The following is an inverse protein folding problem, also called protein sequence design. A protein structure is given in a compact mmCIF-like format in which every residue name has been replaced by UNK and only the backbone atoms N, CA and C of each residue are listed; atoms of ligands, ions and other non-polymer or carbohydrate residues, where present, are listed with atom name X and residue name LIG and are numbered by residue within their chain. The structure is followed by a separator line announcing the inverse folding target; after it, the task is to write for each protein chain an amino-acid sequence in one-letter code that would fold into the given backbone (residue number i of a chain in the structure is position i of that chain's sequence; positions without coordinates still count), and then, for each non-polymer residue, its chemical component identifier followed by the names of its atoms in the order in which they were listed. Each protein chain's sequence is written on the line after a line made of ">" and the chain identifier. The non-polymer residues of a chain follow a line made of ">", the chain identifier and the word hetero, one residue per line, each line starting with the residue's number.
data_IF_618344303681
#
_entry.id   IF_618344303681
#
_cell.length_a   1.000
_cell.length_b   1.000
_cell.length_c   1.000
_cell.angle_alpha   90.00
_cell.angle_beta   90.00
_cell.angle_gamma   90.00
#
_symmetry.space_group_name_H-M   'P 1'
#
loop_
_entity.id
_entity.type
_entity.pdbx_description
1 polymer ?
#
# COMPACT_ATOMS: atom_id res chain seq x y z
N UNK A 1 1.55 14.09 -26.49
CA UNK A 1 1.31 15.40 -27.21
C UNK A 1 1.08 16.62 -25.77
N UNK A 2 2.50 17.40 -25.78
CA UNK A 2 2.75 18.40 -25.13
C UNK A 2 1.74 19.71 -24.85
N UNK A 3 1.52 19.81 -23.58
CA UNK A 3 -0.02 20.96 -23.72
C UNK A 3 1.11 22.41 -23.18
N UNK A 4 0.70 23.42 -23.59
CA UNK A 4 1.51 24.24 -22.67
C UNK A 4 0.22 25.64 -22.38
N UNK A 5 0.28 26.26 -21.48
CA UNK A 5 -0.27 27.50 -20.80
C UNK A 5 0.37 28.40 -20.31
N UNK A 6 -0.01 29.45 -20.84
CA UNK A 6 1.03 31.01 -20.56
C UNK A 6 0.44 31.22 -18.94
N UNK A 7 1.29 31.53 -18.10
CA UNK A 7 1.41 31.96 -16.62
C UNK A 7 2.10 33.01 -16.48
N UNK A 8 1.94 33.34 -15.16
CA UNK A 8 3.33 33.31 -14.24
C UNK A 8 3.84 32.41 -13.28
N UNK A 9 5.52 32.11 -13.17
CA UNK A 9 4.80 31.26 -12.06
C UNK A 9 6.62 32.20 -11.01
N UNK A 10 6.18 31.62 -9.72
CA UNK A 10 7.17 32.32 -8.87
C UNK A 10 8.27 30.90 -7.91
N UNK A 11 9.26 31.10 -7.76
CA UNK A 11 9.95 30.27 -7.22
C UNK A 11 10.63 31.11 -5.46
N UNK A 12 10.08 30.16 -4.60
CA UNK A 12 10.46 30.69 -3.27
C UNK A 12 11.46 29.52 -2.46
N UNK A 13 12.47 30.28 -2.04
CA UNK A 13 13.07 29.17 -1.03
C UNK A 13 12.58 29.12 0.37
N UNK A 14 12.93 28.08 1.31
CA UNK A 14 12.26 28.04 2.68
C UNK A 14 11.95 29.29 3.65
N UNK A 15 13.02 30.07 3.52
CA UNK A 15 12.88 31.68 3.89
C UNK A 15 11.47 32.39 3.29
N UNK A 16 11.14 31.85 2.34
CA UNK A 16 9.63 32.61 1.67
C UNK A 16 10.68 33.95 0.44
N UNK A 17 12.07 33.87 0.32
CA UNK A 17 12.45 34.75 -0.67
C UNK A 17 12.32 34.32 -1.81
N UNK A 18 11.76 35.15 -2.88
CA UNK A 18 11.90 35.18 -3.99
C UNK A 18 12.65 34.59 -4.88
N UNK A 19 13.04 33.99 -5.36
CA UNK A 19 14.24 33.56 -6.43
C UNK A 19 13.93 33.81 -8.04
N UNK A 20 12.74 33.26 -8.03
CA UNK A 20 12.51 33.54 -9.09
C UNK A 20 10.81 34.28 -9.53
N UNK A 21 10.69 34.95 -10.39
CA UNK A 21 9.15 35.60 -10.49
C UNK A 21 9.52 36.07 -12.19
N UNK A 22 8.79 35.11 -12.93
CA UNK A 22 8.55 35.20 -14.31
C UNK A 22 7.36 34.86 -14.78
N UNK A 23 7.06 36.30 -16.14
CA UNK A 23 5.96 35.86 -16.97
C UNK A 23 6.37 34.46 -18.20
N UNK A 24 5.70 33.77 -18.26
CA UNK A 24 6.29 32.55 -19.14
C UNK A 24 4.95 31.76 -19.60
N UNK A 25 5.60 30.20 -19.94
CA UNK A 25 4.35 28.97 -20.04
C UNK A 25 4.78 28.06 -18.95
N UNK A 26 3.65 27.09 -19.32
CA UNK A 26 3.88 25.45 -18.42
C UNK A 26 3.83 24.64 -19.34
N UNK A 27 4.74 23.98 -19.73
CA UNK A 27 4.35 23.08 -20.90
C UNK A 27 4.46 21.53 -20.27
N UNK A 28 2.82 20.90 -20.05
CA UNK A 28 3.19 19.70 -19.36
C UNK A 28 3.17 18.10 -20.06
N UNK A 29 3.86 17.55 -19.70
CA UNK A 29 4.22 16.22 -20.08
C UNK A 29 3.95 14.65 -18.96
N UNK A 30 4.02 13.58 -19.69
CA UNK A 30 3.28 12.64 -18.57
C UNK A 30 4.27 12.18 -17.31
N UNK A 31 5.20 12.93 -17.44
CA UNK A 31 6.51 12.72 -16.22
C UNK A 31 5.89 13.93 -14.99
N UNK A 32 5.75 15.45 -15.65
CA UNK A 32 6.06 16.55 -14.92
C UNK A 32 5.61 17.37 -15.74
N UNK A 33 6.42 18.78 -15.38
CA UNK A 33 6.15 20.08 -16.66
C UNK A 33 7.22 20.77 -16.68
N UNK A 34 7.48 21.65 -17.54
CA UNK A 34 8.13 22.78 -17.70
C UNK A 34 8.16 23.58 -17.46
N UNK A 35 8.69 24.85 -16.90
CA UNK A 35 8.53 26.06 -16.24
C UNK A 35 9.42 26.94 -16.88
N UNK A 36 8.86 27.46 -18.45
CA UNK A 36 9.87 28.73 -18.99
C UNK A 36 9.27 29.81 -19.22
N UNK A 37 10.43 31.33 -19.03
CA UNK A 37 10.01 32.56 -19.01
C UNK A 37 9.97 33.21 -20.53
N UNK A 38 9.46 33.80 -20.55
CA UNK A 38 9.61 34.74 -21.87
C UNK A 38 11.09 35.15 -22.48
N UNK A 39 11.53 33.69 -23.55
CA UNK A 39 13.04 34.39 -23.83
C UNK A 39 13.24 33.41 -24.55
N UNK A 40 14.16 33.64 -25.92
CA UNK A 40 14.58 32.68 -26.61
C UNK A 40 15.74 31.35 -26.38
N UNK A 41 15.85 31.86 -25.09
CA UNK A 41 17.08 31.62 -24.69
C UNK A 41 17.21 30.87 -23.03
N UNK A 42 15.75 31.07 -22.57
CA UNK A 42 15.38 30.37 -21.18
C UNK A 42 14.76 28.54 -21.62
N UNK A 43 15.90 28.15 -20.96
CA UNK A 43 15.39 26.73 -21.17
C UNK A 43 14.41 26.00 -20.35
N UNK A 44 13.95 27.05 -19.47
CA UNK A 44 12.91 26.92 -18.32
C UNK A 44 13.28 25.74 -17.41
N UNK A 45 13.02 25.41 -16.47
CA UNK A 45 13.05 24.40 -15.29
C UNK A 45 12.18 23.36 -15.61
N UNK A 46 12.81 22.00 -15.42
CA UNK A 46 12.10 20.85 -15.65
C UNK A 46 11.64 20.64 -14.03
N UNK A 47 10.47 20.03 -13.66
CA UNK A 47 9.47 19.58 -12.17
C UNK A 47 9.13 18.71 -13.17
N UNK A 48 9.46 17.40 -12.30
CA UNK A 48 9.46 15.52 -12.21
C UNK A 48 7.71 15.96 -11.13
N UNK A 49 6.47 14.92 -11.22
CA UNK A 49 5.25 14.77 -10.00
C UNK A 49 6.49 14.18 -9.35
N UNK A 50 7.56 13.23 -9.61
CA UNK A 50 8.28 12.60 -8.31
C UNK A 50 8.95 13.13 -7.22
N UNK A 51 8.95 14.74 -7.58
CA UNK A 51 9.84 16.04 -6.82
C UNK A 51 9.31 16.85 -5.85
N UNK A 52 7.60 16.54 -6.34
CA UNK A 52 6.58 17.05 -6.25
C UNK A 52 6.08 16.33 -4.37
N UNK A 53 6.48 17.01 -3.69
CA UNK A 53 5.62 16.82 -2.15
C UNK A 53 3.89 17.20 -1.94
N UNK A 54 3.53 18.07 -2.10
CA UNK A 54 2.72 18.91 -1.78
C UNK A 54 1.91 19.62 -3.59
N UNK A 55 0.66 19.58 -3.53
CA UNK A 55 0.55 20.15 -4.67
C UNK A 55 -0.98 20.48 -4.27
N UNK A 56 -1.52 21.78 -4.70
CA UNK A 56 -3.20 22.04 -4.52
C UNK A 56 -3.17 23.94 -5.68
N UNK A 57 -4.52 23.86 -5.60
CA UNK A 57 -4.87 24.81 -5.92
C UNK A 57 -5.96 25.76 -4.90
N UNK A 58 -5.80 27.43 -5.11
CA UNK A 58 -6.77 28.13 -4.65
C UNK A 58 -6.35 29.52 -5.02
N UNK A 59 -7.84 30.19 -5.24
CA UNK A 59 -7.80 31.47 -6.18
C UNK A 59 -7.06 31.64 -7.26
N UNK A 60 -7.12 30.77 -8.39
CA UNK A 60 -7.03 30.88 -9.50
C UNK A 60 -5.08 30.60 -9.34
N UNK A 61 -4.93 29.85 -8.34
CA UNK A 61 -3.38 29.98 -8.53
C UNK A 61 -3.05 28.36 -7.93
N UNK A 62 -1.96 27.94 -8.45
CA UNK A 62 -1.37 26.29 -8.19
C UNK A 62 -0.36 26.54 -7.51
N UNK A 63 -0.50 26.05 -6.38
CA UNK A 63 1.10 25.96 -5.28
C UNK A 63 1.32 24.89 -5.02
N UNK A 64 2.63 24.40 -5.18
CA UNK A 64 3.31 23.07 -4.84
C UNK A 64 4.77 23.30 -3.89
N UNK A 65 4.86 22.06 -3.60
CA UNK A 65 6.04 22.71 -2.60
C UNK A 65 6.93 21.08 -3.09
N UNK A 66 8.04 21.18 -3.20
CA UNK A 66 8.98 20.05 -3.95
C UNK A 66 10.10 19.38 -2.17
N UNK A 67 10.32 17.93 -2.41
CA UNK A 67 11.05 17.31 -1.63
C UNK A 67 12.46 18.38 -1.03
N UNK A 68 12.96 18.65 -2.13
CA UNK A 68 14.00 19.99 -1.70
C UNK A 68 13.45 21.25 -0.91
N UNK A 69 12.13 20.86 -0.72
CA UNK A 69 11.40 22.51 -0.14
C UNK A 69 11.44 23.51 -1.05
N UNK A 70 11.25 23.63 -2.20
CA UNK A 70 11.46 24.48 -3.05
C UNK A 70 10.00 24.65 -2.60
N UNK A 71 9.11 26.09 -2.89
CA UNK A 71 7.83 26.76 -3.10
C UNK A 71 7.47 27.29 -4.88
N UNK A 72 6.54 26.46 -5.33
CA UNK A 72 6.17 27.04 -6.32
C UNK A 72 4.64 27.90 -6.31
N UNK A 73 4.79 29.02 -6.88
CA UNK A 73 3.25 29.65 -7.40
C UNK A 73 3.06 29.81 -8.56
N UNK A 74 2.10 29.57 -9.12
CA UNK A 74 1.28 29.18 -10.58
C UNK A 74 0.51 30.78 -10.61
N UNK A 75 0.51 31.52 -11.46
CA UNK A 75 -0.88 32.58 -11.35
C UNK A 75 -0.91 33.37 -13.09
N UNK A 76 -2.26 33.88 -12.88
CA UNK A 76 -2.28 34.38 -14.03
C UNK A 76 -2.33 33.54 -15.48
N UNK A 77 -3.19 32.55 -15.29
CA UNK A 77 -3.30 31.78 -16.19
C UNK A 77 -4.62 32.09 -17.36
N UNK A 78 -5.51 33.31 -16.55
CA UNK A 78 -6.91 33.71 -16.97
C UNK A 78 -7.78 33.08 -17.14
N UNK A 79 -8.71 33.02 -18.47
CA UNK A 79 -9.90 32.20 -18.45
C UNK A 79 -8.86 30.78 -18.80
N UNK A 80 -8.10 30.15 -18.82
CA UNK A 80 -7.70 29.04 -19.02
C UNK A 80 -7.32 27.92 -18.07
N UNK A 81 -7.37 28.76 -16.71
CA UNK A 81 -7.26 28.44 -15.52
C UNK A 81 -7.68 26.85 -15.11
N UNK A 82 -9.02 27.26 -15.74
CA UNK A 82 -9.96 25.81 -15.71
C UNK A 82 -9.18 24.29 -15.99
N UNK A 83 -8.86 24.94 -17.54
CA UNK A 83 -8.59 23.62 -18.46
C UNK A 83 -7.33 23.20 -17.94
N UNK A 84 -6.29 24.31 -18.12
CA UNK A 84 -4.78 24.27 -16.96
C UNK A 84 -4.74 22.96 -15.73
N UNK A 85 -6.19 23.05 -15.20
CA UNK A 85 -6.44 22.24 -13.37
C UNK A 85 -6.81 20.64 -14.28
N UNK A 86 -7.78 20.41 -15.10
CA UNK A 86 -7.52 19.36 -15.96
C UNK A 86 -6.85 18.45 -16.38
N UNK A 87 -5.73 19.34 -17.25
CA UNK A 87 -4.80 19.06 -17.94
C UNK A 87 -3.49 18.13 -17.07
N UNK A 88 -3.12 19.43 -15.98
CA UNK A 88 -2.20 18.74 -14.84
C UNK A 88 -2.84 17.64 -14.41
N UNK A 89 -3.67 17.50 -14.01
CA UNK A 89 -4.40 16.08 -12.71
C UNK A 89 -3.81 15.52 -13.49
N UNK A 90 -4.71 15.25 -15.33
CA UNK A 90 -4.90 14.04 -15.91
C UNK A 90 -3.37 13.26 -16.24
N UNK A 91 -2.40 14.34 -16.19
CA UNK A 91 -0.74 13.75 -16.62
C UNK A 91 -0.14 13.23 -15.36
N UNK A 92 -0.66 13.76 -13.82
CA UNK A 92 -0.55 13.70 -12.56
C UNK A 92 -0.77 12.30 -12.24
N UNK A 93 -2.09 12.49 -12.65
CA UNK A 93 -2.51 11.06 -11.87
C UNK A 93 -2.27 9.81 -13.02
N UNK A 94 -2.15 10.09 -13.97
CA UNK A 94 -1.29 8.93 -15.08
C UNK A 94 0.28 8.62 -13.86
N UNK A 95 0.48 9.83 -14.12
CA UNK A 95 2.06 9.00 -12.88
C UNK A 95 1.75 8.58 -11.88
N UNK A 96 0.47 9.17 -11.13
CA UNK A 96 0.82 8.44 -9.24
C UNK A 96 0.33 7.24 -9.32
N UNK A 97 -0.78 7.05 -10.20
CA UNK A 97 -1.29 5.74 -10.54
C UNK A 97 -0.35 4.63 -10.61
N UNK A 98 0.42 4.83 -11.21
CA UNK A 98 2.08 3.69 -11.53
C UNK A 98 3.26 3.94 -9.89
N UNK A 99 3.13 5.56 -9.96
CA UNK A 99 4.55 5.60 -8.91
C UNK A 99 4.36 5.35 -7.87
N UNK A 100 2.71 4.77 -7.16
CA UNK A 100 1.88 4.57 -6.12
C UNK A 100 1.19 3.21 -6.06
N UNK A 101 1.29 2.59 -7.10
CA UNK A 101 1.07 0.71 -7.02
C UNK A 101 -0.81 0.85 -7.24
N UNK A 102 -1.65 1.75 -7.60
CA UNK A 102 -2.86 1.75 -7.42
C UNK A 102 -3.49 0.76 -8.62
N UNK A 103 -2.81 0.68 -9.49
CA UNK A 103 -3.50 -0.54 -10.72
C UNK A 103 -3.25 -1.98 -10.21
N UNK A 104 -4.20 -2.64 -9.40
CA UNK A 104 -4.39 -4.04 -9.33
C UNK A 104 -4.75 -4.98 -10.19
N UNK A 105 -3.76 -5.47 -10.47
CA UNK A 105 -3.91 -6.74 -12.43
C UNK A 105 -4.59 -5.83 -13.75
N UNK A 106 -5.12 -6.24 -14.42
CA UNK A 106 -5.37 -5.68 -15.70
C UNK A 106 -7.28 -4.99 -15.56
N UNK A 107 -7.36 -3.93 -15.93
CA UNK A 107 -8.40 -2.73 -16.54
C UNK A 107 -9.65 -3.96 -16.57
N UNK A 108 -10.60 -3.74 -15.88
CA UNK A 108 -11.70 -4.31 -16.25
C UNK A 108 -12.94 -3.80 -16.55
N UNK A 109 -13.24 -2.58 -15.42
CA UNK A 109 -14.27 -1.69 -16.17
C UNK A 109 -14.04 -0.14 -15.98
N UNK A 110 -14.55 1.04 -16.36
CA UNK A 110 -14.50 2.29 -16.67
C UNK A 110 -15.33 2.94 -16.14
N UNK A 111 -16.00 3.46 -15.24
CA UNK A 111 -17.60 4.38 -15.21
C UNK A 111 -16.78 6.04 -14.57
N UNK A 112 -18.17 6.58 -14.81
CA UNK A 112 -18.17 8.24 -14.43
C UNK A 112 -19.46 8.45 -13.27
N UNK A 113 -18.50 8.84 -12.37
CA UNK A 113 -19.65 8.99 -10.84
C UNK A 113 -18.89 10.32 -10.47
N UNK A 114 -19.92 10.01 -8.92
CA UNK A 114 -19.70 11.04 -8.15
C UNK A 114 -18.89 10.22 -6.73
N UNK A 115 -17.89 10.85 -6.47
CA UNK A 115 -17.45 10.06 -4.93
C UNK A 115 -17.42 11.21 -4.11
N UNK A 116 -17.61 10.19 -2.38
CA UNK A 116 -17.27 11.20 -1.24
C UNK A 116 -16.66 10.48 -0.11
N UNK A 117 -15.47 10.48 0.50
CA UNK A 117 -14.73 10.37 1.24
C UNK A 117 -15.06 10.92 2.33
N UNK A 118 -14.89 10.00 3.40
CA UNK A 118 -14.72 10.45 4.66
C UNK A 118 -14.20 9.66 5.80
N UNK A 119 -13.09 10.51 7.05
CA UNK A 119 -12.40 9.26 7.76
C UNK A 119 -13.03 8.72 8.61
N UNK A 120 -12.57 7.96 9.64
CA UNK A 120 -13.08 6.99 10.68
C UNK A 120 -13.95 7.88 11.29
N UNK A 121 -13.89 9.13 11.66
CA UNK A 121 -14.68 10.20 12.45
C UNK A 121 -15.24 10.92 11.90
N UNK A 122 -16.23 10.60 10.55
CA UNK A 122 -16.81 11.05 9.93
C UNK A 122 -16.42 12.60 9.13
N UNK A 123 -15.31 13.10 9.64
CA UNK A 123 -14.82 14.42 8.57
C UNK A 123 -14.96 14.12 7.32
N UNK A 124 -15.31 15.17 6.44
CA UNK A 124 -15.13 14.98 4.99
C UNK A 124 -13.32 15.28 4.72
N UNK A 125 -13.25 14.21 3.73
CA UNK A 125 -11.90 14.09 3.19
C UNK A 125 -11.62 15.16 1.88
N UNK A 126 -12.35 14.15 0.52
CA UNK A 126 -12.32 14.92 -0.51
C UNK A 126 -13.52 14.50 -0.80
N UNK A 127 -14.61 15.06 -2.16
CA UNK A 127 -15.29 14.58 -2.85
C UNK A 127 -15.11 15.49 -3.92
N UNK A 128 -16.41 15.12 -5.36
CA UNK A 128 -16.48 15.39 -6.79
C UNK A 128 -17.05 14.24 -7.55
N UNK A 129 -16.91 14.42 -9.15
CA UNK A 129 -16.71 13.49 -10.09
C UNK A 129 -15.39 13.62 -10.31
N UNK A 130 -15.89 12.07 -10.55
CA UNK A 130 -14.59 10.93 -10.92
C UNK A 130 -15.07 9.80 -11.88
N UNK A 131 -13.65 9.61 -12.71
CA UNK A 131 -13.73 8.32 -13.73
C UNK A 131 -13.44 7.36 -12.39
N UNK A 132 -13.95 6.24 -12.07
CA UNK A 132 -13.86 5.10 -11.63
C UNK A 132 -13.69 3.64 -12.63
N UNK A 133 -12.27 3.41 -12.09
CA UNK A 133 -11.55 2.23 -12.95
C UNK A 133 -11.72 1.32 -12.10
N UNK A 134 -12.27 -0.21 -12.42
CA UNK A 134 -12.09 -1.04 -12.06
C UNK A 134 -11.35 -2.12 -12.60
N UNK A 135 -10.08 -2.22 -11.83
CA UNK A 135 -8.84 -3.41 -11.97
C UNK A 135 -9.28 -5.07 -10.93
N UNK A 136 -8.72 -5.92 -11.47
CA UNK A 136 -8.58 -7.03 -10.64
C UNK A 136 -8.90 -7.29 -9.32
N UNK A 137 -7.69 -6.48 -8.86
CA UNK A 137 -7.49 -6.43 -7.16
C UNK A 137 -7.92 -5.71 -6.41
N UNK A 138 -8.21 -4.34 -7.46
CA UNK A 138 -8.43 -2.80 -6.56
C UNK A 138 -9.34 -1.96 -7.55
N UNK A 139 -9.74 -0.84 -7.27
CA UNK A 139 -10.46 0.23 -7.75
C UNK A 139 -9.88 1.63 -7.05
N UNK A 140 -9.77 2.02 -8.84
CA UNK A 140 -9.09 3.78 -8.64
C UNK A 140 -9.76 4.85 -9.32
N UNK A 141 -10.07 5.52 -8.11
CA UNK A 141 -10.87 6.88 -8.26
C UNK A 141 -10.07 7.81 -8.61
N UNK A 142 -10.13 8.68 -9.85
CA UNK A 142 -9.73 9.84 -10.21
C UNK A 142 -10.52 10.51 -10.15
N UNK A 143 -9.94 11.54 -9.30
CA UNK A 143 -11.30 12.79 -9.65
C UNK A 143 -10.53 13.75 -10.91
N UNK A 144 -11.01 14.62 -11.20
CA UNK A 144 -10.35 15.78 -12.75
C UNK A 144 -9.81 16.63 -12.13
N UNK A 145 -9.54 17.26 -11.08
CA UNK A 145 -9.11 18.02 -10.36
C UNK A 145 -8.24 18.16 -8.91
N UNK A 146 -7.72 16.50 -8.63
CA UNK A 146 -7.46 16.58 -7.53
C UNK A 146 -6.99 14.78 -7.46
N UNK A 147 -5.82 14.83 -6.67
CA UNK A 147 -4.97 13.55 -6.79
C UNK A 147 -6.07 12.15 -6.82
N UNK A 148 -5.60 11.46 -7.31
CA UNK A 148 -6.46 10.06 -7.55
C UNK A 148 -5.38 8.74 -6.38
N UNK A 149 -7.01 8.27 -5.79
CA UNK A 149 -6.33 7.15 -5.09
C UNK A 149 -6.71 5.92 -5.32
N UNK A 150 -6.69 4.78 -4.46
CA UNK A 150 -7.00 3.07 -4.78
C UNK A 150 -7.75 2.82 -3.77
N UNK A 151 -8.55 2.27 -3.81
CA UNK A 151 -9.46 1.02 -3.10
C UNK A 151 -8.80 -0.29 -2.97
N UNK A 152 -8.12 -0.79 -2.91
CA UNK A 152 -7.53 -1.84 -2.19
C UNK A 152 -7.98 -2.92 -2.11
N UNK A 153 -8.98 -4.15 -2.90
CA UNK A 153 -10.08 -5.17 -2.53
C UNK A 153 -9.54 -5.90 -1.31
N UNK A 154 -8.05 -6.07 -1.23
CA UNK A 154 -7.41 -6.53 -0.03
C UNK A 154 -7.99 -5.43 1.14
N UNK A 155 -8.10 -4.70 1.21
CA UNK A 155 -8.93 -3.77 2.29
C UNK A 155 -9.67 -3.36 2.51
N UNK A 156 -10.67 -3.95 2.02
CA UNK A 156 -11.91 -3.74 2.20
C UNK A 156 -12.64 -4.64 3.26
N UNK A 157 -12.92 -3.51 4.24
CA UNK A 157 -13.65 -4.29 5.09
C UNK A 157 -15.17 -4.81 4.52
N UNK A 158 -16.24 -4.13 4.90
CA UNK A 158 -17.16 -4.42 3.92
C UNK A 158 -17.42 -3.37 3.12
N UNK A 159 -18.72 -3.72 2.19
CA UNK A 159 -19.49 -2.77 1.19
C UNK A 159 -20.81 -3.41 0.77
N UNK A 160 -21.82 -2.24 0.52
CA UNK A 160 -23.21 -2.24 0.79
C UNK A 160 -23.98 -1.55 -0.71
N UNK A 161 -24.52 -2.12 -1.35
CA UNK A 161 -25.38 -1.17 -2.63
C UNK A 161 -26.45 -0.64 -2.09
N UNK A 162 -27.11 0.21 -2.34
CA UNK A 162 -28.39 0.70 -1.76
C UNK A 162 -29.11 0.87 -3.17
N UNK A 163 -29.86 -0.17 -3.54
CA UNK A 163 -30.60 -0.03 -4.51
C UNK A 163 -31.41 1.44 -5.07
N UNK A 164 -31.92 1.29 -3.99
CA UNK A 164 -32.96 2.88 -3.65
C UNK A 164 -32.55 3.79 -4.17
N UNK A 165 -31.66 4.23 -3.53
CA UNK A 165 -30.48 5.31 -3.44
C UNK A 165 -29.45 4.84 -4.96
N UNK A 166 -29.14 4.24 -5.32
CA UNK A 166 -28.36 3.93 -6.31
C UNK A 166 -27.09 4.18 -5.64
N UNK A 167 -26.26 4.29 -4.65
CA UNK A 167 -25.27 4.25 -4.31
C UNK A 167 -24.75 2.90 -3.76
N UNK A 168 -23.03 3.26 -3.83
CA UNK A 168 -22.39 2.28 -3.18
C UNK A 168 -21.41 2.67 -1.99
N UNK A 169 -21.52 2.31 -1.21
CA UNK A 169 -21.04 2.66 0.53
C UNK A 169 -19.77 1.48 0.59
N UNK A 170 -18.40 1.54 0.40
CA UNK A 170 -17.35 1.05 1.01
C UNK A 170 -16.59 1.45 2.30
N UNK A 171 -16.56 0.52 3.14
CA UNK A 171 -15.43 0.78 4.59
C UNK A 171 -14.37 -0.25 4.14
N UNK A 172 -13.61 0.25 4.24
CA UNK A 172 -11.87 0.28 4.49
C UNK A 172 -11.56 -0.23 5.87
N UNK A 173 -10.40 -0.90 5.83
CA UNK A 173 -9.81 -1.46 7.21
C UNK A 173 -9.59 -0.73 7.69
N UNK A 174 -8.65 0.69 7.71
CA UNK A 174 -8.63 1.90 8.74
C UNK A 174 -9.93 2.73 8.84
N UNK A 175 -11.06 2.39 8.63
CA UNK A 175 -12.44 2.81 9.03
C UNK A 175 -12.57 4.21 8.05
N UNK A 176 -11.87 4.52 6.64
CA UNK A 176 -12.31 5.41 5.82
C UNK A 176 -13.36 4.94 5.27
N UNK A 177 -14.52 5.74 4.93
CA UNK A 177 -15.86 5.39 4.40
C UNK A 177 -15.87 6.07 3.05
N UNK A 178 -15.89 5.27 2.04
CA UNK A 178 -16.44 6.01 0.83
C UNK A 178 -17.76 5.74 -0.38
N UNK A 179 -18.02 6.68 -0.48
CA UNK A 179 -19.76 6.64 -0.85
C UNK A 179 -19.19 6.79 -2.35
N UNK A 180 -20.18 5.86 -3.38
CA UNK A 180 -19.98 6.34 -5.23
C UNK A 180 -21.60 6.16 -5.12
N UNK A 181 -22.04 7.47 -6.33
CA UNK A 181 -23.26 7.36 -6.66
C UNK A 181 -23.05 8.38 -7.97
N UNK A 182 -24.41 9.21 -8.24
CA UNK A 182 -24.39 9.46 -9.58
C UNK A 182 -23.93 8.82 -11.07
N UNK A 183 -23.74 7.03 -10.65
CA UNK A 183 -23.42 6.51 -12.90
C UNK A 183 -24.19 6.17 -13.29
N UNK A 184 -25.30 7.16 -13.15
CA UNK A 184 -26.26 6.50 -14.41
C UNK A 184 -27.10 5.60 -14.49
N UNK A 185 -27.27 5.04 -15.65
CA UNK A 185 -27.92 3.58 -16.22
C UNK A 185 -26.62 2.96 -16.04
N UNK A 186 -25.50 3.21 -15.61
CA UNK A 186 -24.50 2.03 -15.59
C UNK A 186 -24.53 1.79 -14.12
N UNK A 187 -25.16 1.87 -13.36
CA UNK A 187 -25.47 0.95 -11.60
C UNK A 187 -25.40 -0.27 -12.13
N UNK A 188 -25.99 -0.76 -12.42
CA UNK A 188 -25.98 -2.41 -12.76
C UNK A 188 -25.12 -2.68 -13.01
N UNK A 189 -24.37 -2.40 -14.18
CA UNK A 189 -22.70 -2.60 -14.69
C UNK A 189 -22.05 -3.00 -13.91
N UNK A 190 -21.56 -1.57 -13.21
CA UNK A 190 -20.81 -0.93 -11.89
C UNK A 190 -21.13 -1.98 -10.71
N UNK A 191 -22.06 -2.52 -10.62
CA UNK A 191 -22.79 -3.35 -9.02
C UNK A 191 -21.88 -4.89 -9.51
N UNK A 192 -21.87 -5.08 -10.84
CA UNK A 192 -22.15 -6.30 -11.58
C UNK A 192 -20.23 -6.48 -11.36
N UNK A 193 -19.84 -5.54 -12.10
CA UNK A 193 -18.69 -5.43 -12.17
C UNK A 193 -17.58 -5.38 -10.83
N UNK A 194 -17.99 -5.14 -9.84
CA UNK A 194 -17.70 -4.55 -8.37
C UNK A 194 -17.89 -5.88 -7.74
N UNK A 195 -19.12 -6.66 -7.59
CA UNK A 195 -18.60 -7.69 -6.91
C UNK A 195 -18.24 -8.85 -8.24
N UNK A 196 -17.99 -8.70 -9.17
CA UNK A 196 -17.00 -10.08 -9.61
C UNK A 196 -15.74 -10.21 -9.28
N UNK A 197 -15.21 -8.59 -9.39
CA UNK A 197 -13.94 -8.45 -8.88
C UNK A 197 -14.14 -8.53 -7.18
N UNK A 198 -14.47 -8.26 -6.92
CA UNK A 198 -14.32 -8.74 -5.01
C UNK A 198 -14.75 -10.39 -5.22
N UNK A 199 -15.90 -10.94 -5.60
CA UNK A 199 -15.73 -12.43 -5.48
C UNK A 199 -14.56 -13.22 -6.79
N UNK A 200 -13.98 -12.29 -7.02
CA UNK A 200 -12.82 -13.23 -8.28
C UNK A 200 -12.06 -13.10 -7.14
N UNK A 201 -11.34 -11.91 -6.41
CA UNK A 201 -10.48 -12.21 -5.54
C UNK A 201 -10.56 -13.53 -4.34
N UNK A 202 -11.53 -13.59 -3.52
CA UNK A 202 -12.12 -14.59 -2.91
C UNK A 202 -11.89 -16.03 -3.66
N UNK A 203 -12.65 -15.89 -4.90
CA UNK A 203 -12.45 -17.15 -5.39
C UNK A 203 -11.00 -17.64 -5.52
N UNK A 204 -9.85 -16.69 -5.92
CA UNK A 204 -8.37 -16.81 -6.36
C UNK A 204 -7.94 -17.22 -5.09
N UNK A 205 -8.39 -16.98 -3.68
CA UNK A 205 -6.91 -17.16 -2.47
C UNK A 205 -7.98 -18.66 -2.37
N UNK A 206 -9.28 -18.91 -1.81
CA UNK A 206 -9.77 -20.26 -1.56
C UNK A 206 -9.14 -21.79 -2.43
N UNK A 207 -9.82 -21.21 -3.86
CA UNK A 207 -9.40 -21.88 -5.07
C UNK A 207 -7.46 -22.66 -5.58
N UNK A 208 -6.90 -21.75 -5.17
CA UNK A 208 -5.73 -21.01 -6.54
C UNK A 208 -4.52 -21.44 -4.98
N UNK A 209 -4.96 -20.86 -3.64
CA UNK A 209 -4.04 -20.74 -2.73
C UNK A 209 -4.44 -21.64 -1.38
N UNK A 210 -5.66 -21.48 -1.06
CA UNK A 210 -5.81 -22.37 0.55
C UNK A 210 -6.14 -23.70 0.01
N UNK A 211 -6.83 -24.18 -1.08
CA UNK A 211 -6.84 -25.54 -1.74
C UNK A 211 -5.89 -26.72 -2.27
N UNK A 212 -4.83 -25.74 -2.56
CA UNK A 212 -3.90 -26.35 -3.07
C UNK A 212 -2.75 -26.98 -1.53
N UNK A 213 -2.81 -26.35 -0.97
CA UNK A 213 -2.07 -26.43 0.31
C UNK A 213 -2.61 -26.85 1.35
N UNK A 214 -4.42 -26.88 1.68
CA UNK A 214 -5.10 -27.80 2.98
C UNK A 214 -6.06 -28.42 2.40
N UNK A 215 -5.60 -29.42 0.75
CA UNK A 215 -6.69 -30.13 0.72
C UNK A 215 -8.02 -30.85 1.22
N UNK A 216 -7.38 -30.87 2.74
CA UNK A 216 -7.80 -32.33 3.57
C UNK A 216 -9.55 -31.18 4.57
N UNK A 217 -9.48 -30.13 3.96
CA UNK A 217 -10.04 -28.74 4.84
C UNK A 217 -11.49 -28.86 3.70
N UNK A 218 -12.69 -28.39 4.53
CA UNK A 218 -14.05 -28.41 3.47
C UNK A 218 -14.14 -26.86 3.30
N UNK A 219 -14.54 -26.92 2.00
CA UNK A 219 -14.03 -25.18 1.67
C UNK A 219 -15.07 -24.62 2.10
N UNK A 220 -15.39 -24.68 3.01
CA UNK A 220 -16.69 -23.85 3.55
C UNK A 220 -15.27 -23.44 4.99
N UNK A 221 -14.67 -23.80 5.74
CA UNK A 221 -13.58 -23.70 6.11
C UNK A 221 -12.83 -22.64 5.81
N UNK A 222 -12.24 -23.35 4.10
CA UNK A 222 -11.10 -22.49 3.82
C UNK A 222 -11.35 -20.93 3.56
N UNK A 223 -13.16 -21.26 3.38
CA UNK A 223 -13.29 -19.28 2.76
C UNK A 223 -13.44 -18.87 3.88
N UNK A 224 -13.79 -18.92 5.04
CA UNK A 224 -14.06 -18.30 6.41
C UNK A 224 -12.18 -17.75 6.71
N UNK A 225 -11.43 -18.56 6.02
CA UNK A 225 -9.97 -18.36 6.53
C UNK A 225 -9.50 -17.10 5.41
N UNK A 226 -10.23 -17.71 4.08
CA UNK A 226 -9.74 -16.50 2.79
C UNK A 226 -10.18 -15.44 3.46
N UNK A 227 -11.41 -15.20 3.77
CA UNK A 227 -11.87 -13.80 4.26
C UNK A 227 -10.88 -13.12 4.96
N UNK A 228 -10.22 -13.52 6.01
CA UNK A 228 -9.06 -13.03 7.09
C UNK A 228 -8.31 -12.68 6.26
N UNK A 229 -7.52 -13.66 5.43
CA UNK A 229 -6.28 -13.81 4.95
C UNK A 229 -6.50 -12.32 3.55
N UNK A 230 -7.73 -12.76 3.04
CA UNK A 230 -7.66 -12.09 1.37
C UNK A 230 -6.40 -12.27 0.86
N UNK A 231 -6.03 -11.33 -0.15
CA UNK A 231 -4.77 -11.25 -0.87
C UNK A 231 -3.16 -11.66 -0.27
N UNK A 232 -3.22 -12.20 0.90
CA UNK A 232 -2.25 -12.93 2.13
C UNK A 232 -2.13 -12.23 3.28
N UNK A 233 -2.69 -11.16 3.49
CA UNK A 233 -2.72 -10.59 4.93
C UNK A 233 -2.19 -12.01 5.69
N UNK A 234 -1.53 -11.34 7.31
CA UNK A 234 -1.17 -12.29 8.35
C UNK A 234 -2.80 -12.46 9.34
N UNK A 235 -3.21 -13.76 9.66
CA UNK A 235 -3.92 -13.50 10.50
C UNK A 235 -3.77 -14.39 11.95
N UNK A 236 -4.24 -13.88 13.32
CA UNK A 236 -3.86 -14.40 14.33
C UNK A 236 -3.96 -15.90 14.13
N UNK A 237 -3.25 -16.60 15.41
CA UNK A 237 -3.42 -17.75 14.98
C UNK A 237 -4.55 -18.09 16.10
N UNK A 238 -5.09 -17.46 16.97
CA UNK A 238 -6.26 -17.44 17.78
C UNK A 238 -7.41 -17.26 16.59
N UNK A 239 -7.52 -16.02 15.71
CA UNK A 239 -8.62 -16.30 15.21
C UNK A 239 -8.70 -17.50 13.64
N UNK A 240 -7.49 -18.34 13.67
CA UNK A 240 -7.31 -19.26 12.35
C UNK A 240 -7.91 -20.29 13.71
N UNK A 241 -7.75 -20.46 15.29
CA UNK A 241 -8.17 -21.72 16.20
C UNK A 241 -9.51 -21.21 16.21
N UNK A 242 -10.40 -20.07 16.31
CA UNK A 242 -11.32 -20.31 16.53
C UNK A 242 -12.26 -20.41 15.02
N UNK A 243 -11.90 -20.83 13.96
CA UNK A 243 -12.46 -21.13 12.56
C UNK A 243 -12.50 -22.12 12.80
N UNK A 244 -11.32 -23.10 12.99
CA UNK A 244 -11.11 -25.03 13.12
C UNK A 244 -9.71 -24.65 13.82
N UNK A 245 -9.21 -25.59 15.03
CA UNK A 245 -8.32 -25.91 15.42
C UNK A 245 -7.47 -26.86 14.75
N UNK A 246 -7.80 -28.12 14.37
CA UNK A 246 -6.76 -28.25 13.09
C UNK A 246 -6.37 -27.51 11.82
N UNK A 247 -7.20 -26.80 11.40
CA UNK A 247 -6.67 -26.16 10.03
C UNK A 247 -5.53 -24.89 10.95
N UNK A 248 -5.53 -24.51 12.31
CA UNK A 248 -4.71 -23.71 13.02
C UNK A 248 -3.46 -25.24 13.12
N UNK A 249 -3.06 -26.06 13.25
CA UNK A 249 -2.22 -26.94 13.17
C UNK A 249 -1.09 -27.38 11.57
N UNK A 250 -2.68 -27.12 11.38
CA UNK A 250 -1.69 -27.58 9.53
C UNK A 250 -1.57 -26.38 8.95
N UNK A 251 -1.55 -25.54 9.35
CA UNK A 251 -0.95 -24.02 8.97
C UNK A 251 0.25 -23.35 9.68
N UNK A 252 0.43 -23.98 11.13
CA UNK A 252 1.67 -24.09 11.93
C UNK A 252 2.55 -24.82 10.36
N UNK A 253 2.22 -26.24 10.29
CA UNK A 253 3.09 -27.09 10.27
C UNK A 253 3.49 -26.71 8.46
N UNK A 254 2.66 -26.39 7.96
CA UNK A 254 3.12 -25.66 6.33
C UNK A 254 4.25 -24.58 6.56
N UNK A 255 3.66 -23.68 7.42
CA UNK A 255 4.79 -22.21 7.45
C UNK A 255 6.00 -22.53 7.94
N UNK A 256 6.40 -23.81 8.67
CA UNK A 256 7.70 -24.63 9.01
C UNK A 256 7.98 -26.02 8.79
N UNK A 257 7.54 -26.38 7.20
CA UNK A 257 7.55 -27.21 6.48
C UNK A 257 8.89 -27.53 6.46
N UNK A 258 9.40 -28.60 6.98
CA UNK A 258 10.66 -29.40 6.88
C UNK A 258 11.48 -28.18 7.58
N UNK A 259 11.56 -27.13 8.30
CA UNK A 259 12.37 -26.30 8.25
C UNK A 259 12.64 -26.22 10.27
N UNK A 260 13.89 -26.85 10.59
CA UNK A 260 13.64 -27.13 11.65
C UNK A 260 14.84 -26.11 12.25
N UNK A 261 15.74 -25.01 11.43
CA UNK A 261 16.08 -23.97 11.95
C UNK A 261 15.49 -23.30 12.07
N UNK A 262 14.73 -22.55 11.28
CA UNK A 262 13.33 -21.89 11.25
C UNK A 262 12.46 -21.96 12.49
N UNK A 263 11.60 -22.70 12.80
CA UNK A 263 11.18 -23.37 14.16
C UNK A 263 12.21 -22.80 15.29
N UNK A 264 12.99 -23.12 15.31
CA UNK A 264 14.41 -22.91 16.59
C UNK A 264 14.47 -21.29 16.45
N UNK A 265 14.70 -21.05 15.53
CA UNK A 265 14.74 -19.15 15.66
C UNK A 265 13.52 -18.77 16.29
N UNK A 266 12.53 -19.08 15.46
CA UNK A 266 11.10 -18.48 15.74
C UNK A 266 10.63 -19.14 17.41
N UNK A 267 10.90 -20.05 17.80
CA UNK A 267 10.70 -20.73 18.95
C UNK A 267 10.99 -19.68 20.18
N UNK A 268 12.05 -18.71 19.90
CA UNK A 268 12.73 -17.51 20.71
C UNK A 268 11.30 -16.65 20.86
N UNK A 269 10.89 -15.81 19.99
CA UNK A 269 9.57 -15.29 19.99
C UNK A 269 8.35 -15.45 20.52
N UNK A 270 8.47 -17.06 19.70
CA UNK A 270 6.67 -17.58 20.32
C UNK A 270 6.74 -17.56 21.82
N UNK A 271 8.00 -17.90 22.23
CA UNK A 271 8.03 -17.94 24.05
C UNK A 271 7.68 -17.25 24.62
N UNK A 272 7.92 -15.30 23.92
CA UNK A 272 7.73 -14.30 24.81
C UNK A 272 6.64 -13.53 24.12
N UNK A 273 5.64 -14.46 23.52
CA UNK A 273 4.41 -13.72 22.96
C UNK A 273 2.97 -14.83 23.11
N UNK A 274 1.68 -14.80 22.63
CA UNK A 274 1.04 -15.12 22.99
C UNK A 274 -0.05 -15.23 21.78
N UNK A 275 -0.87 -16.58 21.50
CA UNK A 275 -1.52 -16.88 20.47
C UNK A 275 -2.49 -15.56 19.73
N UNK A 276 -2.83 -14.37 20.72
CA UNK A 276 -3.37 -13.32 20.01
C UNK A 276 -2.27 -12.57 18.85
N UNK A 277 -0.67 -12.97 19.60
CA UNK A 277 -0.05 -11.78 19.03
C UNK A 277 1.29 -12.64 17.90
N UNK A 278 0.89 -14.17 17.84
CA UNK A 278 1.22 -14.73 16.30
C UNK A 278 0.54 -14.70 15.12
N UNK A 279 1.34 -14.32 14.14
CA UNK A 279 -0.10 -14.15 12.83
C UNK A 279 0.76 -14.76 11.91
N UNK A 280 -0.36 -15.38 11.00
CA UNK A 280 0.35 -16.55 9.66
C UNK A 280 -0.19 -16.18 8.31
N UNK A 281 0.71 -15.62 7.26
CA UNK A 281 0.04 -15.98 5.86
C UNK A 281 0.85 -16.47 5.14
N UNK A 282 -0.25 -16.49 3.94
CA UNK A 282 -0.05 -17.58 2.56
C UNK A 282 -0.26 -16.49 1.45
N UNK A 283 0.48 -16.20 0.66
CA UNK A 283 -0.05 -15.65 -0.36
C UNK A 283 0.91 -15.85 -1.69
N UNK A 284 0.10 -16.17 -2.57
CA UNK A 284 0.40 -16.99 -4.06
C UNK A 284 1.49 -15.65 -4.33
N UNK A 285 2.30 -16.43 -5.33
CA UNK A 285 4.06 -15.42 -5.48
C UNK A 285 3.56 -15.36 -7.37
N UNK A 286 2.87 -14.10 -7.86
CA UNK A 286 2.09 -13.92 -9.42
C UNK A 286 3.68 -13.61 -10.24
N UNK A 287 4.52 -13.95 -9.72
CA UNK A 287 6.03 -13.96 -10.16
C UNK A 287 6.31 -15.48 -10.76
N UNK A 288 5.74 -16.63 -9.88
CA UNK A 288 6.59 -18.02 -10.70
C UNK A 288 5.09 -19.03 -10.32
N UNK A 289 4.97 -19.62 -11.30
CA UNK A 289 3.81 -20.43 -11.41
C UNK A 289 3.88 -21.70 -10.41
N UNK A 290 3.10 -21.58 -9.70
CA UNK A 290 2.80 -22.99 -8.80
C UNK A 290 3.31 -22.65 -7.26
N UNK A 291 3.76 -21.44 -7.13
CA UNK A 291 4.76 -20.79 -5.85
C UNK A 291 3.60 -20.14 -4.77
N UNK A 292 3.86 -20.08 -3.29
CA UNK A 292 3.62 -19.01 -2.83
C UNK A 292 4.57 -18.73 -1.69
N UNK A 293 4.43 -17.45 -1.11
CA UNK A 293 5.22 -16.75 -0.02
C UNK A 293 4.68 -17.06 1.37
N UNK A 294 4.97 -17.48 2.19
CA UNK A 294 4.91 -17.67 3.43
C UNK A 294 5.60 -16.71 4.19
N UNK A 295 4.62 -16.39 5.44
CA UNK A 295 5.45 -15.28 5.81
C UNK A 295 4.77 -15.41 7.49
N UNK A 296 5.16 -15.03 8.48
CA UNK A 296 4.78 -14.44 9.88
C UNK A 296 5.24 -13.42 10.40
N UNK A 297 4.51 -13.35 11.44
CA UNK A 297 4.66 -11.78 12.57
C UNK A 297 4.75 -12.34 14.03
N UNK A 298 4.96 -11.66 15.00
CA UNK A 298 5.45 -11.42 16.46
C UNK A 298 5.05 -10.28 16.80
N UNK A 299 4.21 -9.84 17.66
CA UNK A 299 3.47 -8.72 18.86
C UNK A 299 4.34 -8.59 19.92
N UNK A 300 5.24 -8.38 19.85
CA UNK A 300 6.00 -8.21 21.22
C UNK A 300 5.51 -7.04 22.04
N UNK A 301 4.14 -7.23 22.54
CA UNK A 301 3.42 -6.26 23.03
C UNK A 301 4.42 -5.48 24.28
N UNK A 302 4.86 -6.24 25.37
CA UNK A 302 5.89 -5.49 26.28
C UNK A 302 6.68 -5.60 25.96
N UNK A 303 7.68 -5.23 25.10
CA UNK A 303 8.89 -4.63 24.55
C UNK A 303 9.05 -3.52 23.51
N UNK A 304 6.88 -3.37 22.67
CA UNK A 304 6.79 -2.34 22.33
C UNK A 304 6.99 -2.78 20.47
N UNK A 305 6.99 -3.75 19.84
CA UNK A 305 7.60 -4.44 18.88
C UNK A 305 6.82 -4.86 17.76
N UNK A 306 6.88 -5.03 16.59
CA UNK A 306 6.70 -5.98 16.13
C UNK A 306 7.75 -7.01 15.13
N UNK A 307 7.89 -7.88 14.88
CA UNK A 307 8.80 -8.52 14.40
C UNK A 307 8.45 -9.10 12.97
N UNK A 308 8.38 -9.55 11.85
CA UNK A 308 8.40 -10.29 10.59
C UNK A 308 9.01 -10.94 9.84
N UNK A 309 9.03 -11.83 9.12
CA UNK A 309 9.93 -12.64 8.56
C UNK A 309 9.33 -13.44 7.80
N UNK A 310 9.14 -13.40 6.47
CA UNK A 310 8.80 -13.72 4.95
C UNK A 310 9.96 -14.89 4.47
N UNK A 311 9.38 -16.04 4.31
CA UNK A 311 9.89 -17.26 4.05
C UNK A 311 10.55 -17.43 2.90
N UNK A 312 11.66 -18.34 2.46
CA UNK A 312 11.57 -18.55 0.91
C UNK A 312 10.28 -18.95 -0.04
N UNK A 313 10.63 -19.06 -0.87
CA UNK A 313 9.37 -18.96 -1.86
C UNK A 313 9.14 -20.24 -1.80
N UNK A 314 7.94 -21.08 -1.88
CA UNK A 314 7.52 -22.41 -1.83
C UNK A 314 7.19 -22.98 -3.17
N UNK A 315 7.80 -24.15 -3.88
CA UNK A 315 6.78 -24.12 -5.16
C UNK A 315 6.30 -25.42 -4.52
N UNK A 316 4.96 -25.87 -5.39
CA UNK A 316 4.30 -27.23 -5.12
C UNK A 316 5.20 -28.23 -5.50
N UNK A 317 4.72 -29.63 -4.87
CA UNK A 317 5.84 -30.45 -5.25
C UNK A 317 5.80 -30.92 -6.35
N UNK A 318 7.15 -31.36 -7.25
CA UNK A 318 7.19 -31.70 -8.76
C UNK A 318 8.44 -30.92 -9.22
N UNK A 319 8.52 -29.50 -8.99
CA UNK A 319 9.83 -28.63 -9.57
C UNK A 319 10.80 -28.56 -8.76
N UNK A 320 12.34 -29.45 -8.69
CA UNK A 320 13.37 -28.86 -7.54
C UNK A 320 13.31 -27.47 -7.00
N UNK A 321 13.24 -27.30 -5.80
CA UNK A 321 13.50 -26.50 -5.04
C UNK A 321 15.11 -26.13 -5.03
N UNK A 322 15.06 -25.03 -6.00
CA UNK A 322 16.85 -24.80 -6.12
C UNK A 322 17.17 -23.61 -4.47
N UNK A 323 16.37 -23.83 -3.94
CA UNK A 323 16.57 -23.07 -2.43
C UNK A 323 18.23 -23.37 -2.17
N UNK A 324 18.88 -22.53 -1.94
CA UNK A 324 20.65 -22.90 -1.27
C UNK A 324 20.34 -23.37 -0.33
N UNK A 325 21.57 -24.41 0.27
CA UNK A 325 21.46 -24.50 1.38
C UNK A 325 22.04 -24.27 2.28
N UNK A 326 22.08 -22.76 2.29
CA UNK A 326 22.39 -21.43 3.15
C UNK A 326 20.88 -20.21 3.16
N UNK A 327 19.73 -20.87 3.33
CA UNK A 327 18.59 -20.00 3.40
C UNK A 327 19.13 -18.88 4.34
N UNK A 328 18.78 -17.37 4.41
CA UNK A 328 19.23 -16.71 5.91
C UNK A 328 17.80 -16.20 5.78
N UNK A 329 17.03 -16.85 6.76
CA UNK A 329 15.17 -16.27 7.58
C UNK A 329 16.01 -14.37 7.75
N UNK A 330 15.62 -14.01 6.80
CA UNK A 330 15.59 -12.51 7.16
C UNK A 330 14.39 -11.97 7.89
N UNK A 331 14.71 -11.78 10.01
CA UNK A 331 13.96 -11.52 10.83
C UNK A 331 13.88 -9.91 10.47
N UNK A 332 12.47 -8.76 10.86
CA UNK A 332 12.50 -7.37 10.64
C UNK A 332 11.48 -6.94 11.54
N UNK A 333 12.12 -5.80 12.23
CA UNK A 333 12.11 -5.31 13.54
C UNK A 333 11.48 -3.67 13.94
N UNK A 334 10.29 -3.54 13.92
CA UNK A 334 9.92 -2.66 14.05
C UNK A 334 8.99 -1.85 15.17
N UNK A 335 9.29 -0.88 15.48
CA UNK A 335 9.16 -0.24 16.88
C UNK A 335 7.29 0.12 16.99
N UNK A 336 6.30 -0.36 17.51
CA UNK A 336 5.07 0.16 17.63
C UNK A 336 5.11 1.63 18.06
N UNK A 337 4.53 2.65 17.11
CA UNK A 337 4.95 4.15 17.10
C UNK A 337 3.77 4.28 18.12
N UNK A 338 3.46 4.84 19.27
CA UNK A 338 2.30 5.42 20.64
C UNK A 338 2.60 6.73 20.43
N UNK A 339 1.51 7.75 20.14
CA UNK A 339 1.22 8.80 20.40
C UNK A 339 0.11 9.17 21.50
N UNK A 340 -0.16 8.35 21.80
CA UNK A 340 -1.28 8.00 22.74
C UNK A 340 -1.22 6.51 23.80
N UNK A 341 -1.81 6.05 24.66
CA UNK A 341 -1.98 5.01 25.03
C UNK A 341 -1.22 3.91 25.22
N UNK A 342 -1.67 2.90 25.20
CA UNK A 342 -0.74 1.41 25.22
C UNK A 342 -0.03 0.83 24.05
N UNK A 343 1.13 -0.18 23.68
CA UNK A 343 1.58 -0.57 22.89
C UNK A 343 0.22 -1.92 22.42
N UNK A 344 -0.46 -2.24 23.40
CA UNK A 344 -1.60 -3.11 23.06
C UNK A 344 -2.43 -2.79 22.15
N UNK A 345 -3.01 -1.06 22.52
CA UNK A 345 -4.08 -0.25 21.71
C UNK A 345 -3.45 -0.11 20.19
N UNK A 346 -2.43 -0.53 19.99
CA UNK A 346 -1.71 -0.03 18.89
C UNK A 346 -1.03 -1.07 18.11
N UNK A 347 -1.14 -2.45 18.79
CA UNK A 347 -0.66 -3.65 18.45
C UNK A 347 -1.24 -3.77 16.23
N UNK A 348 -2.98 -3.49 16.36
CA UNK A 348 -3.73 -3.83 15.25
C UNK A 348 -3.17 -2.48 14.06
N UNK A 349 -3.03 -1.40 14.72
CA UNK A 349 -2.37 -0.47 13.44
C UNK A 349 -1.35 -0.49 12.61
N UNK A 350 -0.30 -0.85 13.61
CA UNK A 350 1.16 -1.52 13.13
C UNK A 350 1.09 -3.35 12.43
N UNK A 351 0.69 -3.90 12.59
CA UNK A 351 0.22 -4.85 11.75
C UNK A 351 -0.61 -4.48 10.54
N UNK A 352 -1.35 -4.04 10.53
CA UNK A 352 -2.10 -3.09 9.10
C UNK A 352 -1.16 -2.38 8.40
N UNK A 353 -0.13 -1.51 8.50
CA UNK A 353 0.81 -1.48 8.48
C UNK A 353 1.76 -2.17 7.56
N UNK A 354 2.32 -3.29 8.42
CA UNK A 354 2.73 -3.92 7.66
C UNK A 354 2.11 -5.04 6.45
N UNK A 355 0.92 -5.34 6.73
CA UNK A 355 0.08 -6.08 5.70
C UNK A 355 0.09 -4.87 4.53
N UNK A 356 -0.41 -3.64 4.68
CA UNK A 356 -0.68 -2.77 3.71
C UNK A 356 0.88 -2.47 2.76
N UNK A 357 2.13 -2.37 3.64
CA UNK A 357 3.51 -2.09 3.01
C UNK A 357 3.23 -3.39 2.04
N UNK A 358 3.38 -4.86 2.52
CA UNK A 358 3.78 -6.21 1.86
C UNK A 358 2.80 -6.72 1.11
N UNK A 359 1.49 -6.41 1.07
CA UNK A 359 0.65 -6.89 -0.27
C UNK A 359 0.15 -5.81 -1.14
N UNK A 360 0.39 -4.90 -1.09
CA UNK A 360 0.10 -3.97 -2.00
C UNK A 360 2.00 -3.55 -2.87
N UNK A 361 2.76 -3.90 -1.88
CA UNK A 361 4.43 -4.14 -2.87
C UNK A 361 4.48 -5.54 -2.99
N UNK A 362 3.34 -6.71 -3.29
CA UNK A 362 3.99 -7.39 -3.77
C UNK A 362 5.08 -8.61 -3.22
N UNK A 363 4.75 -8.58 -1.70
CA UNK A 363 5.88 -9.01 -0.69
C UNK A 363 7.29 -8.35 -1.08
N UNK A 364 7.82 -7.22 -1.65
CA UNK A 364 9.05 -6.77 -1.27
C UNK A 364 8.97 -5.82 -0.50
N UNK A 365 10.54 -6.76 -0.02
CA UNK A 365 10.59 -6.47 1.60
C UNK A 365 11.94 -5.11 1.60
N UNK A 366 12.44 -4.81 0.47
CA UNK A 366 13.37 -3.74 -0.05
C UNK A 366 12.87 -2.14 1.15
N UNK A 367 11.65 -2.25 0.20
CA UNK A 367 10.92 -0.49 0.58
C UNK A 367 10.75 -0.17 2.25
N UNK A 368 10.45 -1.86 2.76
CA UNK A 368 10.69 -1.08 4.26
C UNK A 368 11.38 -0.48 4.94
N UNK A 369 12.52 -1.09 4.57
CA UNK A 369 13.71 -0.78 5.83
C UNK A 369 15.10 -0.23 4.76
N UNK A 370 15.28 -0.52 3.72
CA UNK A 370 16.50 0.09 3.06
C UNK A 370 16.51 1.73 3.22
N UNK A 371 17.55 2.26 3.07
CA UNK A 371 18.03 3.76 3.07
C UNK A 371 17.19 4.33 1.68
N UNK A 372 16.91 5.34 1.68
CA UNK A 372 15.98 6.33 0.64
C UNK A 372 17.20 6.29 -0.57
N UNK A 373 18.69 6.58 0.04
CA UNK A 373 19.63 6.69 -1.19
C UNK A 373 19.94 5.69 -1.46
N UNK A 374 19.75 4.29 -1.10
CA UNK A 374 19.71 2.85 -1.85
C UNK A 374 18.75 2.57 -2.90
N UNK A 375 17.54 3.19 -2.68
CA UNK A 375 16.33 3.20 -3.17
C UNK A 375 15.78 4.26 -4.43
N UNK A 376 16.72 5.10 -4.28
CA UNK A 376 16.75 6.44 -5.45
C UNK A 376 16.36 6.34 -7.18
N UNK A 377 16.82 5.14 -7.67
CA UNK A 377 16.79 4.33 -9.25
C UNK A 377 15.96 3.26 -8.63
N UNK A 378 15.19 2.99 -7.64
CA UNK A 378 13.77 1.29 -7.45
C UNK A 378 12.97 2.46 -8.11
N UNK A 379 11.63 1.30 -8.75
CA UNK A 379 10.31 2.15 -8.62
C UNK A 379 9.62 2.32 -7.35
N UNK A 380 10.29 1.82 -6.32
CA UNK A 380 9.60 2.64 -4.67
C UNK A 380 10.15 4.09 -4.27
N UNK A 381 11.02 4.49 -5.35
CA UNK A 381 11.40 6.03 -4.15
C UNK A 381 10.30 7.02 -3.94
N UNK A 382 9.41 6.94 -5.35
CA UNK A 382 8.40 7.63 -4.87
C UNK A 382 7.59 7.56 -3.97
N UNK A 383 6.84 5.97 -3.77
CA UNK A 383 6.14 5.77 -3.05
C UNK A 383 6.96 5.39 -1.48
N UNK A 384 8.18 5.26 -0.97
CA UNK A 384 8.73 6.05 0.60
C UNK A 384 8.23 6.65 0.35
N UNK A 385 7.83 7.94 0.01
CA UNK A 385 7.68 8.91 0.44
C UNK A 385 6.42 10.00 0.13
N UNK A 386 5.24 8.84 -0.20
CA UNK A 386 4.33 9.23 -0.01
C UNK A 386 3.10 8.63 0.66
N UNK A 387 3.20 7.36 0.07
CA UNK A 387 2.15 6.60 0.81
C UNK A 387 2.55 6.27 2.65
N UNK A 388 1.33 6.81 3.55
CA UNK A 388 1.24 7.04 4.55
C UNK A 388 1.49 5.66 5.49
N UNK A 389 1.33 4.44 5.18
CA UNK A 389 1.34 3.13 5.78
C UNK A 389 3.45 3.04 5.76
N UNK A 390 3.81 3.36 4.46
CA UNK A 390 4.96 2.51 4.23
C UNK A 390 5.90 3.38 4.83
N UNK A 391 5.91 5.06 5.07
CA UNK A 391 6.75 6.05 5.86
C UNK A 391 6.65 5.72 6.87
N UNK A 392 5.07 5.53 8.01
CA UNK A 392 5.35 5.43 9.19
C UNK A 392 5.79 3.64 9.74
N UNK A 393 5.78 2.58 8.63
CA UNK A 393 6.64 1.72 9.06
C UNK A 393 8.24 1.86 8.95
N UNK A 394 8.59 2.54 8.25
CA UNK A 394 9.86 3.04 7.85
C UNK A 394 10.38 3.33 8.95
N UNK A 395 9.67 4.38 9.16
CA UNK A 395 10.33 4.97 10.80
C UNK A 395 10.10 4.69 11.67
N UNK A 396 9.39 3.49 12.06
CA UNK A 396 9.49 2.36 13.50
C UNK A 396 10.69 1.36 12.85
N UNK A 397 11.26 1.34 11.56
CA UNK A 397 12.51 0.46 11.28
C UNK A 397 13.65 0.25 12.74
N UNK A 398 13.62 -0.66 13.55
CA UNK A 398 14.89 -0.62 14.32
C UNK A 398 16.37 -1.87 14.29
N UNK A 399 15.97 -2.63 13.50
CA UNK A 399 16.93 -3.74 13.24
C UNK A 399 16.67 -4.95 12.39
N UNK A 400 17.47 -5.95 12.18
CA UNK A 400 17.37 -6.92 11.32
C UNK A 400 18.19 -8.27 11.77
N UNK A 401 17.73 -8.98 12.02
CA UNK A 401 18.59 -10.31 12.76
C UNK A 401 18.51 -11.10 11.25
N UNK A 402 19.21 -11.75 10.80
CA UNK A 402 19.66 -12.35 9.43
C UNK A 402 20.97 -13.42 9.44
N UNK A 403 21.07 -14.08 10.53
CA UNK A 403 22.12 -14.96 11.01
C UNK A 403 21.64 -16.20 10.32
N UNK A 404 22.51 -17.32 9.70
CA UNK A 404 22.00 -18.41 9.10
C UNK A 404 21.92 -19.24 10.67
N UNK A 405 22.96 -19.22 11.19
CA UNK A 405 22.81 -19.93 12.61
C UNK A 405 21.15 -19.49 13.45
N UNK A 406 20.84 -20.81 14.17
CA UNK A 406 19.84 -20.49 15.05
C UNK A 406 20.69 -19.04 16.54
N UNK A 407 21.59 -19.46 17.34
CA UNK A 407 21.96 -19.04 18.31
C UNK A 407 22.71 -17.70 17.82
N UNK A 408 23.46 -17.30 16.67
CA UNK A 408 23.85 -16.22 16.38
C UNK A 408 22.42 -15.28 15.60
N UNK A 409 21.63 -16.21 15.35
CA UNK A 409 20.63 -15.24 15.05
C UNK A 409 19.77 -14.57 16.29
N UNK A 410 19.33 -15.72 17.29
CA UNK A 410 19.04 -15.20 18.75
C UNK A 410 19.83 -13.91 19.56
N UNK A 411 20.87 -14.23 19.24
CA UNK A 411 21.70 -13.13 20.14
C UNK A 411 21.57 -11.64 19.22
N UNK A 412 21.74 -11.82 17.73
CA UNK A 412 20.97 -10.30 17.48
C UNK A 412 19.74 -10.10 17.09
N UNK A 413 18.65 -10.94 17.53
CA UNK A 413 17.61 -10.92 18.03
C UNK A 413 17.69 -10.21 19.30
N UNK A 414 17.93 -10.47 20.34
CA UNK A 414 18.32 -10.18 22.14
C UNK A 414 18.63 -8.88 21.89
N UNK A 415 19.38 -8.19 21.15
CA UNK A 415 20.31 -7.17 21.22
C UNK A 415 19.23 -6.15 20.44
N UNK A 416 18.43 -6.10 19.42
CA UNK A 416 17.39 -5.69 19.02
C UNK A 416 16.13 -5.13 20.14
N UNK A 417 16.15 -6.24 21.12
CA UNK A 417 14.61 -6.15 22.06
C UNK A 417 15.38 -5.72 23.08
N UNK A 418 16.41 -5.47 23.33
CA UNK A 418 16.94 -4.72 23.89
C UNK A 418 17.21 -2.99 24.21
N UNK A 419 17.58 -2.95 22.93
CA UNK A 419 17.52 -1.25 22.61
C UNK A 419 16.40 -0.83 22.58
N UNK A 420 15.44 -1.47 22.14
CA UNK A 420 14.34 -0.99 21.99
C UNK A 420 13.08 -1.19 23.41
N UNK A 421 13.65 -1.64 24.62
CA UNK A 421 12.98 -1.15 25.91
C UNK A 421 13.52 -0.04 26.34
N UNK A 422 14.02 0.70 26.02
CA UNK A 422 14.80 2.41 26.28
C UNK A 422 13.72 3.59 24.97
#
# INVERSE_FOLDING_TARGET
>A
MDISYNLRYQKQNFANRVIVDKEGEIIIYGKGFRLKGKGATDKGELINFSEIKEFYYRNDKIFFITFNKEKYTLSDAGTQFGQLIVDIYKARNEFLMDALFMKGGKLKAEFEGYFQRVSKFAKPINKGNAKLRIYESSMVVIPSSQDAFSLHFNFVNSYEFEDLEYTLKVVMDDETTIFFSQLGNDFELFQEKMETALGGMYGTVVNDILKEVFMEFHSAVLLKLAYKMKGGKAVSLKEIQKIDKDLASAVENFIFKDDNVLKEKMSVLKKITDENNVFYGIAKDDTVKNSYIRWLMYSIVDKNIVAFCILPRWISEGQKDSSPQNVKYETYFYKIIMEQGTPALKVEDKLREINQALVNLHFVKDPCYKDKRELKHSPYQYAIRKLPYLRILRKSFIGQANAADAKEWQKQAEEILKCSSL
#
